data_IF_924722294428
#
_entry.id   IF_924722294428
#
_cell.length_a   1.000
_cell.length_b   1.000
_cell.length_c   1.000
_cell.angle_alpha   90.00
_cell.angle_beta   90.00
_cell.angle_gamma   90.00
#
_symmetry.space_group_name_H-M   'P 1'
#
loop_
_entity.id
_entity.type
_entity.pdbx_description
1 polymer ?
#
# COMPACT_ATOMS: atom_id res chain seq x y z
N UNK A 1 0.54 -22.70 -3.74
CA UNK A 1 1.63 -22.74 -3.79
C UNK A 1 2.41 -21.44 -5.05
N UNK A 2 1.13 -21.61 -6.05
CA UNK A 2 1.57 -20.75 -7.14
C UNK A 2 1.72 -19.38 -6.73
N UNK A 3 1.24 -18.47 -6.22
CA UNK A 3 1.19 -17.55 -5.30
C UNK A 3 2.65 -17.25 -4.21
N UNK A 4 3.04 -18.13 -3.56
CA UNK A 4 4.11 -18.15 -3.25
C UNK A 4 5.42 -18.47 -4.24
N UNK A 5 5.15 -18.96 -4.99
CA UNK A 5 6.25 -18.98 -6.26
C UNK A 5 6.51 -17.72 -6.73
N UNK A 6 5.35 -16.99 -6.97
CA UNK A 6 5.14 -15.61 -7.82
C UNK A 6 5.59 -14.71 -6.77
N UNK A 7 5.53 -14.29 -5.38
CA UNK A 7 6.22 -13.90 -4.13
C UNK A 7 7.68 -13.83 -4.12
N UNK A 8 8.25 -15.32 -4.37
CA UNK A 8 9.45 -15.30 -3.98
C UNK A 8 10.30 -14.97 -5.18
N UNK A 9 9.64 -15.14 -6.57
CA UNK A 9 10.17 -14.98 -8.20
C UNK A 9 10.19 -13.28 -7.81
N UNK A 10 9.33 -12.88 -7.53
CA UNK A 10 9.25 -11.07 -7.83
C UNK A 10 10.54 -10.71 -6.66
N UNK A 11 10.39 -11.30 -5.84
CA UNK A 11 11.63 -10.41 -4.62
C UNK A 11 13.22 -10.62 -4.97
N UNK A 12 13.35 -12.33 -5.77
CA UNK A 12 14.59 -12.21 -6.33
C UNK A 12 14.52 -11.14 -7.39
N UNK A 13 13.93 -11.02 -8.65
CA UNK A 13 14.23 -10.49 -9.91
C UNK A 13 14.67 -8.69 -8.78
N UNK A 14 13.72 -8.73 -7.84
CA UNK A 14 13.98 -6.86 -7.53
C UNK A 14 15.47 -6.71 -6.86
N UNK A 15 15.29 -8.43 -6.20
CA UNK A 15 16.73 -8.35 -5.32
C UNK A 15 18.05 -8.35 -6.14
N UNK A 16 18.00 -9.19 -7.52
CA UNK A 16 19.30 -9.00 -8.19
C UNK A 16 19.05 -8.07 -9.09
N UNK A 17 17.96 -6.91 -9.93
CA UNK A 17 18.42 -5.56 -10.49
C UNK A 17 18.87 -4.64 -9.31
N UNK A 18 18.24 -4.63 -7.88
CA UNK A 18 18.94 -3.49 -7.47
C UNK A 18 20.64 -3.93 -7.14
N UNK A 19 20.69 -5.35 -6.36
CA UNK A 19 22.29 -5.86 -6.22
C UNK A 19 23.35 -5.19 -7.88
N UNK A 20 22.60 -5.73 -8.67
CA UNK A 20 23.07 -5.40 -10.28
C UNK A 20 23.62 -4.38 -10.47
N UNK A 21 22.66 -3.23 -10.11
CA UNK A 21 22.82 -1.56 -10.74
C UNK A 21 24.18 -1.65 -9.74
N UNK A 22 23.71 -1.45 -8.44
CA UNK A 22 24.42 -0.34 -7.50
C UNK A 22 25.86 -1.16 -7.78
N UNK A 23 25.97 -2.67 -7.59
CA UNK A 23 27.25 -3.22 -7.79
C UNK A 23 28.00 -2.76 -9.11
N UNK A 24 27.39 -2.85 -10.03
CA UNK A 24 28.22 -2.26 -11.57
C UNK A 24 28.27 -0.75 -10.92
N UNK A 25 27.99 0.23 -10.78
CA UNK A 25 28.08 1.47 -10.07
C UNK A 25 28.95 1.74 -9.40
N UNK A 26 29.51 0.85 -8.48
CA UNK A 26 30.24 0.91 -6.89
C UNK A 26 31.68 0.08 -7.29
N UNK A 27 31.12 -1.33 -7.90
CA UNK A 27 32.20 -2.49 -7.78
C UNK A 27 32.09 -3.35 -6.44
N UNK A 28 31.28 -2.62 -5.26
CA UNK A 28 31.43 -3.43 -4.19
C UNK A 28 30.37 -3.95 -3.49
N UNK A 29 30.60 -5.10 -3.19
CA UNK A 29 29.44 -6.64 -2.61
C UNK A 29 28.82 -6.10 -1.63
N UNK A 30 29.50 -5.64 -0.36
CA UNK A 30 28.45 -4.62 0.79
C UNK A 30 27.75 -3.75 0.37
N UNK A 31 27.93 -2.66 -0.47
CA UNK A 31 27.50 -1.25 -0.66
C UNK A 31 25.98 -2.11 -1.46
N UNK A 32 26.03 -2.98 -2.69
CA UNK A 32 25.25 -3.66 -2.98
C UNK A 32 24.23 -4.47 -2.53
N UNK A 33 24.95 -5.35 -1.99
CA UNK A 33 23.66 -5.91 -0.53
C UNK A 33 23.10 -4.78 0.41
N UNK A 34 23.62 -4.45 0.61
CA UNK A 34 22.89 -2.80 1.48
C UNK A 34 21.93 -2.48 1.09
N UNK A 35 22.00 -1.90 -0.05
CA UNK A 35 21.48 -1.46 -0.62
C UNK A 35 19.80 -1.90 -0.98
N UNK A 36 20.33 -3.38 -1.56
CA UNK A 36 18.95 -4.33 -1.95
C UNK A 36 18.16 -4.86 -0.69
N UNK A 37 18.74 -4.30 0.94
CA UNK A 37 17.74 -4.41 1.58
C UNK A 37 17.38 -3.33 2.23
N UNK A 38 18.03 -2.32 2.38
CA UNK A 38 17.47 -1.25 2.39
C UNK A 38 16.47 -0.40 1.97
N UNK A 39 15.99 -0.33 0.78
CA UNK A 39 15.25 0.08 -0.12
C UNK A 39 14.19 -0.62 0.16
N UNK A 40 13.49 -2.07 0.33
CA UNK A 40 12.31 -2.33 1.23
C UNK A 40 12.05 -1.58 2.45
N UNK A 41 12.90 -1.37 3.10
CA UNK A 41 13.24 -1.09 4.67
C UNK A 41 11.98 0.54 4.53
N UNK A 42 13.30 1.36 3.77
CA UNK A 42 12.89 2.52 3.67
C UNK A 42 12.03 2.66 3.10
N UNK A 43 11.07 2.43 2.23
CA UNK A 43 9.99 2.17 1.43
C UNK A 43 8.72 1.65 2.37
N UNK A 44 9.35 0.92 3.19
CA UNK A 44 8.20 0.78 4.73
C UNK A 44 7.73 1.56 5.12
N UNK A 45 8.97 2.67 5.89
CA UNK A 45 8.95 3.71 6.56
C UNK A 45 8.48 4.93 5.72
N UNK A 46 8.80 5.33 4.83
CA UNK A 46 8.16 6.27 4.19
C UNK A 46 6.72 6.26 4.10
N UNK A 47 6.30 5.03 3.35
CA UNK A 47 5.10 4.60 3.32
C UNK A 47 3.78 4.85 4.52
N UNK A 48 4.46 4.59 5.46
CA UNK A 48 4.40 4.66 6.95
C UNK A 48 3.60 6.14 7.67
N UNK A 49 5.18 7.39 6.78
CA UNK A 49 4.43 8.34 7.42
C UNK A 49 3.79 9.24 6.19
N UNK A 50 3.74 8.43 5.16
CA UNK A 50 3.08 9.57 3.96
C UNK A 50 1.34 9.03 4.34
N UNK A 51 1.34 7.79 4.83
CA UNK A 51 -0.18 7.42 5.15
C UNK A 51 -0.31 8.67 6.19
N UNK A 52 0.28 8.39 7.48
CA UNK A 52 0.32 9.25 8.23
C UNK A 52 -0.36 10.84 7.93
N UNK A 53 0.55 10.93 6.97
CA UNK A 53 0.61 12.47 6.87
C UNK A 53 -1.19 12.71 5.70
N UNK A 54 -1.04 11.64 4.89
CA UNK A 54 -2.87 12.07 3.96
C UNK A 54 -3.81 11.78 5.41
N UNK A 55 -3.73 10.61 6.20
CA UNK A 55 -4.86 10.89 6.98
C UNK A 55 -4.54 11.82 7.89
N UNK A 56 -3.78 13.29 7.91
CA UNK A 56 -4.33 14.16 8.29
C UNK A 56 -5.81 15.45 7.70
N UNK A 57 -5.30 15.09 6.48
CA UNK A 57 -6.97 15.73 5.25
C UNK A 57 -7.73 14.85 5.85
N UNK A 58 -8.45 15.30 6.45
CA UNK A 58 -9.72 14.65 6.89
C UNK A 58 -10.97 14.51 6.08
N UNK A 59 -10.76 13.29 5.41
CA UNK A 59 -11.99 12.51 5.05
C UNK A 59 -13.34 13.24 5.12
N UNK A 60 -13.62 14.16 6.27
CA UNK A 60 -14.63 14.47 6.82
C UNK A 60 -14.81 15.93 5.20
N UNK A 61 -14.03 16.44 5.40
CA UNK A 61 -14.78 17.28 3.61
C UNK A 61 -15.67 16.65 2.56
N UNK A 62 -15.46 14.80 2.42
CA UNK A 62 -16.11 14.32 1.30
C UNK A 62 -17.28 13.73 1.94
N UNK A 63 -17.75 13.85 3.49
CA UNK A 63 -18.92 13.70 3.86
C UNK A 63 -20.19 14.78 3.71
N UNK A 64 -19.25 15.77 4.18
CA UNK A 64 -20.09 16.97 3.79
C UNK A 64 -20.84 17.34 2.44
N UNK A 65 -20.43 16.51 1.33
CA UNK A 65 -21.20 16.34 0.14
C UNK A 65 -21.99 15.39 0.32
N UNK A 66 -22.98 15.82 1.15
CA UNK A 66 -24.18 15.39 1.10
C UNK A 66 -24.92 14.37 0.26
N UNK A 67 -24.33 13.02 0.69
CA UNK A 67 -24.60 11.43 0.25
C UNK A 67 -25.59 11.43 1.17
N UNK A 68 -26.65 12.12 1.02
CA UNK A 68 -28.32 11.37 2.14
C UNK A 68 -28.54 9.97 1.36
N UNK A 69 -27.93 8.60 2.03
CA UNK A 69 -28.65 7.80 1.56
C UNK A 69 -30.22 7.88 1.52
N UNK A 70 -31.01 7.63 0.23
CA UNK A 70 -32.29 8.16 0.52
C UNK A 70 -33.00 7.01 1.17
N UNK A 71 -33.94 7.79 2.35
CA UNK A 71 -34.18 6.62 3.37
C UNK A 71 -35.20 5.79 2.47
N UNK A 72 -34.84 4.65 3.29
CA UNK A 72 -35.56 3.71 3.00
C UNK A 72 -36.77 3.74 4.00
N UNK A 73 -38.03 4.38 3.51
CA UNK A 73 -39.12 4.30 4.22
C UNK A 73 -40.37 4.77 3.61
N UNK A 74 -41.01 3.55 3.93
CA UNK A 74 -41.74 2.61 3.83
C UNK A 74 -41.45 0.82 3.51
N UNK A 75 -41.80 0.17 4.63
CA UNK A 75 -43.33 -0.58 4.61
C UNK A 75 -43.06 -0.79 6.39
N UNK A 76 -43.57 -0.35 7.01
CA UNK A 76 -44.33 -0.97 8.52
C UNK A 76 -45.68 -0.49 8.53
N UNK A 77 -46.60 -1.11 8.58
CA UNK A 77 -48.33 -0.92 9.28
C UNK A 77 -49.03 -0.94 7.78
N UNK A 78 -49.35 -1.79 7.32
CA UNK A 78 -51.07 -2.32 7.21
C UNK A 78 -51.58 -3.16 7.47
N UNK A 79 -52.31 -3.75 8.65
CA UNK A 79 -52.86 -4.87 9.16
C UNK A 79 -53.70 -3.65 10.31
N UNK A 80 -55.05 -4.26 10.63
CA UNK A 80 -56.00 -5.45 9.96
C UNK A 80 -57.57 -4.81 9.49
N UNK A 81 -57.70 -5.92 9.22
CA UNK A 81 -59.55 -5.19 8.87
C UNK A 81 -60.13 -6.79 8.46
#
# INVERSE_FOLDING_TARGET
MRDILKTISYGSLHFTVGFGVVYLLTGEVAIAAGVALIEPAVNTVVFYFHEKAWARLPARALQGLGFRRPGHRGQGGAQPA
#
